data_IF_739266264468
#
_entry.id   IF_739266264468
#
_cell.length_a   1.000
_cell.length_b   1.000
_cell.length_c   1.000
_cell.angle_alpha   90.00
_cell.angle_beta   90.00
_cell.angle_gamma   90.00
#
_symmetry.space_group_name_H-M   'P 1'
#
loop_
_entity.id
_entity.type
_entity.pdbx_description
1 polymer ?
#
# COMPACT_ATOMS: atom_id res chain seq x y z
N UNK A 1 -21.57 -0.81 -22.50
CA UNK A 1 -20.24 -2.45 -22.16
C UNK A 1 -19.92 -1.93 -20.72
N UNK A 2 -19.75 -3.00 -20.43
CA UNK A 2 -19.33 -2.99 -19.32
C UNK A 2 -17.64 -3.22 -19.17
N UNK A 3 -17.01 -2.14 -19.13
CA UNK A 3 -15.55 -2.07 -18.89
C UNK A 3 -14.93 -2.59 -17.96
N UNK A 4 -14.57 -3.53 -17.63
CA UNK A 4 -13.99 -4.40 -16.70
C UNK A 4 -12.90 -3.75 -16.36
N UNK A 5 -13.13 -2.58 -15.22
CA UNK A 5 -12.18 -2.11 -14.19
C UNK A 5 -11.15 -3.06 -13.31
N UNK A 6 -10.43 -3.17 -13.01
CA UNK A 6 -9.78 -4.33 -12.51
C UNK A 6 -8.89 -3.15 -11.15
N UNK A 7 -9.69 -3.09 -10.09
CA UNK A 7 -9.37 -2.18 -9.03
C UNK A 7 -8.35 -2.80 -7.84
N UNK A 8 -7.05 -2.46 -7.96
CA UNK A 8 -6.03 -3.43 -7.19
C UNK A 8 -5.49 -2.57 -6.33
N UNK A 9 -5.31 -2.88 -5.06
CA UNK A 9 -4.71 -2.18 -3.55
C UNK A 9 -4.08 -2.56 -2.75
N UNK A 10 -2.71 -2.27 -3.35
CA UNK A 10 -1.62 -2.99 -2.51
C UNK A 10 -1.30 -1.92 -1.34
N UNK A 11 -0.92 -2.81 -0.22
CA UNK A 11 -0.62 -2.27 1.28
C UNK A 11 1.08 -2.88 1.50
N UNK A 12 1.50 -1.78 2.42
CA UNK A 12 2.87 -2.48 2.96
C UNK A 12 3.46 -2.14 3.92
N UNK A 13 4.02 -2.27 4.92
CA UNK A 13 4.96 -1.26 6.55
C UNK A 13 6.03 -0.52 5.84
N UNK A 14 6.09 -1.12 4.20
CA UNK A 14 7.54 -0.14 4.30
C UNK A 14 7.13 1.02 2.61
N UNK A 15 7.20 1.94 2.81
CA UNK A 15 7.01 2.96 1.38
C UNK A 15 7.90 2.57 0.36
N UNK A 16 9.02 2.07 0.23
CA UNK A 16 9.89 2.18 -0.44
C UNK A 16 10.27 0.95 -1.51
N UNK A 17 9.14 -0.35 -0.70
CA UNK A 17 9.51 -1.54 -1.55
C UNK A 17 7.98 -1.60 -2.10
N UNK A 18 6.58 -0.47 -1.71
CA UNK A 18 5.85 -0.37 -2.03
C UNK A 18 5.55 0.70 -3.42
N UNK A 19 6.46 1.30 -3.61
CA UNK A 19 6.72 2.37 -4.21
C UNK A 19 7.63 1.43 -5.78
N UNK A 20 8.40 0.67 -5.65
CA UNK A 20 9.53 -0.38 -6.36
C UNK A 20 8.20 -1.26 -6.87
N UNK A 21 7.17 -1.92 -6.26
CA UNK A 21 6.51 -3.23 -6.76
C UNK A 21 5.37 -2.33 -7.83
N UNK A 22 4.53 -0.93 -7.13
CA UNK A 22 3.46 -0.52 -7.43
C UNK A 22 4.23 0.25 -9.32
N UNK A 23 5.92 0.92 -9.54
CA UNK A 23 5.89 1.15 -10.52
C UNK A 23 6.27 -0.35 -11.18
N UNK A 24 6.33 -1.33 -11.03
CA UNK A 24 6.87 -2.52 -11.93
C UNK A 24 5.45 -2.99 -12.67
N UNK A 25 4.53 -2.66 -11.83
CA UNK A 25 2.98 -3.67 -11.99
C UNK A 25 2.87 -2.38 -13.34
N UNK A 26 2.67 -1.20 -13.31
CA UNK A 26 2.69 -0.18 -14.25
C UNK A 26 3.21 -0.02 -15.48
N UNK A 27 4.47 -1.02 -15.05
CA UNK A 27 5.62 -0.70 -16.38
C UNK A 27 4.66 -1.92 -17.37
N UNK A 28 4.74 -3.11 -16.51
CA UNK A 28 4.19 -4.24 -17.35
C UNK A 28 2.53 -4.15 -17.60
N UNK A 29 2.22 -3.44 -17.12
CA UNK A 29 0.50 -3.14 -17.42
C UNK A 29 0.79 -2.08 -18.65
N UNK A 30 1.67 -1.03 -18.65
CA UNK A 30 1.62 -0.26 -19.83
C UNK A 30 2.78 -0.60 -20.94
N UNK A 31 3.15 -2.24 -21.08
CA UNK A 31 3.83 -2.71 -21.70
C UNK A 31 2.99 -3.86 -22.79
N UNK A 32 1.50 -4.02 -21.83
CA UNK A 32 0.76 -5.08 -22.27
C UNK A 32 -0.43 -3.92 -22.94
N UNK A 33 -0.17 -2.96 -23.03
CA UNK A 33 -1.21 -1.85 -23.39
C UNK A 33 -2.62 -2.17 -22.90
N UNK A 34 -2.21 -2.26 -21.87
CA UNK A 34 -3.52 -2.15 -20.89
C UNK A 34 -3.18 -0.30 -20.30
N UNK A 35 -4.19 0.72 -20.57
CA UNK A 35 -4.61 2.01 -19.56
C UNK A 35 -4.61 1.74 -18.08
N UNK A 36 -3.57 2.17 -17.69
CA UNK A 36 -3.62 2.15 -16.14
C UNK A 36 -3.79 3.72 -15.06
N UNK A 37 -4.55 3.69 -14.93
CA UNK A 37 -4.75 4.95 -13.91
C UNK A 37 -3.52 4.75 -12.62
N UNK A 38 -2.74 5.94 -12.63
CA UNK A 38 -1.45 5.80 -11.92
C UNK A 38 -1.10 5.49 -10.70
N UNK A 39 -0.63 4.95 -9.68
CA UNK A 39 -0.62 4.51 -8.27
C UNK A 39 -1.20 5.75 -7.67
N UNK A 40 -2.29 6.12 -7.47
CA UNK A 40 -3.20 6.87 -6.28
C UNK A 40 -2.36 6.82 -4.80
N UNK A 41 -1.74 7.46 -4.14
CA UNK A 41 -1.46 7.08 -2.63
C UNK A 41 -2.49 7.60 -2.06
N UNK A 42 -3.35 6.13 -1.51
CA UNK A 42 -4.51 6.54 -0.11
C UNK A 42 -3.84 6.87 1.12
N UNK A 43 -3.82 7.64 2.31
CA UNK A 43 -3.33 8.15 3.65
C UNK A 43 -3.48 6.99 4.02
N UNK A 44 -1.74 6.93 4.56
CA UNK A 44 -1.31 5.89 5.57
C UNK A 44 -2.28 5.65 6.84
N UNK A 45 -2.29 4.25 7.13
CA UNK A 45 -2.93 4.01 8.53
C UNK A 45 -1.71 4.04 9.69
N UNK A 46 -2.00 4.98 10.59
CA UNK A 46 -0.55 4.62 11.74
C UNK A 46 -1.49 4.51 13.05
N UNK A 47 -1.01 2.97 13.63
CA UNK A 47 -1.43 2.64 14.50
C UNK A 47 -0.92 2.72 15.66
N UNK A 48 -0.98 3.38 16.56
CA UNK A 48 0.03 3.92 17.81
C UNK A 48 -0.38 2.83 19.39
N UNK A 49 0.43 2.17 19.56
CA UNK A 49 0.46 1.63 20.65
C UNK A 49 1.30 1.82 21.77
N UNK A 50 1.37 2.34 23.17
CA UNK A 50 1.95 2.26 24.05
C UNK A 50 2.34 1.19 24.78
N UNK A 51 3.75 0.85 25.40
CA UNK A 51 4.05 -0.12 26.24
C UNK A 51 4.74 0.29 27.44
N UNK A 52 4.38 -0.20 28.25
CA UNK A 52 5.21 0.00 29.65
C UNK A 52 6.72 -0.94 29.19
N UNK A 53 7.70 -0.27 29.46
CA UNK A 53 9.29 -0.74 29.48
C UNK A 53 9.64 -1.80 30.35
N UNK A 54 9.08 -1.34 31.32
CA UNK A 54 9.47 -2.30 33.03
C UNK A 54 8.83 -3.29 32.75
N UNK A 55 8.69 -4.51 33.31
CA UNK A 55 7.98 -5.64 34.05
C UNK A 55 7.41 -5.04 35.13
N UNK A 56 7.46 -4.65 35.84
CA UNK A 56 7.07 -4.34 37.21
C UNK A 56 7.48 -2.76 38.07
N UNK A 57 6.45 -2.20 38.24
CA UNK A 57 5.88 -0.78 39.18
C UNK A 57 6.49 -0.21 38.53
N UNK A 58 7.61 0.44 37.23
CA UNK A 58 7.81 1.44 36.54
C UNK A 58 6.51 2.20 35.44
N UNK A 59 5.69 2.87 36.06
CA UNK A 59 5.04 3.14 35.13
C UNK A 59 5.11 4.63 34.06
N UNK A 60 6.12 5.21 34.57
CA UNK A 60 6.36 6.76 34.00
C UNK A 60 7.50 5.81 32.99
N UNK A 61 7.93 4.39 33.05
CA UNK A 61 8.87 4.44 31.99
C UNK A 61 8.02 3.50 30.67
N UNK A 62 7.35 4.63 29.70
CA UNK A 62 6.52 3.88 28.63
C UNK A 62 7.36 4.00 27.53
N UNK A 63 7.18 3.17 26.33
CA UNK A 63 7.67 3.45 25.04
C UNK A 63 6.28 3.76 24.31
N UNK A 64 6.36 4.23 22.73
CA UNK A 64 5.55 4.33 22.07
C UNK A 64 6.11 3.87 20.62
N UNK A 65 4.96 2.75 20.00
CA UNK A 65 5.46 2.17 18.77
C UNK A 65 4.48 2.78 17.79
N UNK A 66 4.72 2.96 16.94
CA UNK A 66 3.92 2.72 15.95
C UNK A 66 3.84 2.19 14.87
N UNK A 67 2.96 1.62 14.15
CA UNK A 67 2.59 0.56 12.57
C UNK A 67 1.73 1.39 11.86
N UNK A 68 2.83 1.60 10.63
CA UNK A 68 2.50 2.76 9.42
C UNK A 68 1.75 1.35 8.57
N UNK A 69 1.23 1.44 7.88
CA UNK A 69 0.61 0.75 6.90
C UNK A 69 0.50 1.83 5.77
N UNK A 70 1.41 2.01 4.72
CA UNK A 70 1.02 2.82 3.53
C UNK A 70 -0.01 2.13 2.27
N UNK A 71 -0.53 2.67 1.47
CA UNK A 71 -1.47 2.03 0.81
C UNK A 71 -1.39 2.93 -0.56
N UNK A 72 -1.75 2.17 -1.83
CA UNK A 72 -1.76 2.26 -2.59
C UNK A 72 -2.52 1.92 -3.54
N UNK A 73 -3.69 2.86 -4.55
CA UNK A 73 -4.70 2.17 -5.09
C UNK A 73 -4.07 2.48 -6.93
N UNK A 74 -4.25 1.52 -7.82
CA UNK A 74 -3.95 1.36 -9.33
C UNK A 74 -5.47 0.66 -10.04
N UNK A 75 -6.17 1.72 -10.83
CA UNK A 75 -6.73 1.00 -11.11
C UNK A 75 -6.58 0.91 -12.72
N UNK A 76 -6.48 -0.61 -13.64
CA UNK A 76 -6.48 -0.67 -14.70
C UNK A 76 -8.05 -0.57 -15.84
N UNK A 77 -7.57 -0.26 -16.67
CA UNK A 77 -9.44 0.13 -17.85
C UNK A 77 -9.13 -0.34 -18.56
N UNK A 78 -9.84 -1.42 -19.45
CA UNK A 78 -9.58 -2.30 -20.37
C UNK A 78 -8.61 -3.14 -20.28
N UNK A 79 -8.58 -4.41 -19.48
CA UNK A 79 -7.90 -5.37 -19.44
C UNK A 79 -7.62 -6.23 -21.00
N UNK A 80 -6.60 -6.37 -21.63
CA UNK A 80 -6.33 -7.10 -23.20
C UNK A 80 -6.60 -8.52 -22.13
N UNK A 81 -6.82 -9.51 -22.58
CA UNK A 81 -7.00 -10.97 -22.43
C UNK A 81 -5.82 -11.85 -22.16
N UNK A 82 -4.54 -11.14 -22.83
CA UNK A 82 -2.67 -11.74 -22.24
C UNK A 82 -2.60 -10.96 -20.86
N UNK A 83 -3.16 -10.48 -20.33
CA UNK A 83 -2.99 -9.71 -18.63
C UNK A 83 -3.51 -10.71 -17.43
#
# INVERSE_FOLDING_TARGET
MNGQNIRIRLKAFDHRILDTSTREIVNTAKRTGAQVRGPIPLPTRIEKFTVNRSPHVDKKSREQFEMRTHKRLLDIVDPTPQT
#
